data_IF_696298102548
#
_entry.id   IF_696298102548
#
_cell.length_a   1.000
_cell.length_b   1.000
_cell.length_c   1.000
_cell.angle_alpha   90.00
_cell.angle_beta   90.00
_cell.angle_gamma   90.00
#
_symmetry.space_group_name_H-M   'P 1'
#
loop_
_entity.id
_entity.type
_entity.pdbx_description
1 polymer ?
#
# COMPACT_ATOMS: atom_id res chain seq x y z
N UNK A 1 -9.85 16.22 -7.05
CA UNK A 1 -8.28 16.17 -6.61
C UNK A 1 -7.84 15.32 -7.67
N UNK A 2 -5.92 15.87 -7.67
CA UNK A 2 -5.09 14.86 -7.79
C UNK A 2 -4.08 14.07 -7.01
N UNK A 3 -3.76 13.05 -7.04
CA UNK A 3 -3.64 11.89 -5.93
C UNK A 3 -2.22 11.50 -6.73
N UNK A 4 -1.15 11.31 -5.97
CA UNK A 4 -0.25 10.43 -6.52
C UNK A 4 -0.03 9.29 -5.43
N UNK A 5 0.38 8.17 -5.82
CA UNK A 5 0.89 7.25 -5.28
C UNK A 5 2.27 6.96 -5.29
N UNK A 6 2.69 7.26 -3.90
CA UNK A 6 4.34 7.11 -3.61
C UNK A 6 4.21 5.43 -3.25
N UNK A 7 5.82 4.75 -4.31
CA UNK A 7 5.56 3.18 -3.93
C UNK A 7 6.78 3.12 -4.67
N UNK A 8 7.55 1.51 -4.22
CA UNK A 8 9.14 0.98 -4.98
C UNK A 8 8.77 0.88 -6.23
N UNK A 9 9.39 1.48 -6.91
CA UNK A 9 8.90 1.18 -8.20
C UNK A 9 9.94 -0.06 -8.70
N UNK A 10 10.90 -0.46 -7.60
CA UNK A 10 11.63 -1.56 -7.96
C UNK A 10 10.79 -3.06 -8.08
N UNK A 11 10.07 -3.16 -6.91
CA UNK A 11 9.10 -4.32 -7.33
C UNK A 11 7.56 -4.31 -6.96
N UNK A 12 6.77 -3.26 -8.43
CA UNK A 12 5.27 -3.41 -7.95
C UNK A 12 4.73 -4.44 -7.88
N UNK A 13 3.63 -4.38 -7.11
CA UNK A 13 2.84 -5.47 -6.59
C UNK A 13 1.34 -5.76 -7.02
N UNK A 14 0.64 -6.49 -7.12
CA UNK A 14 -1.04 -6.46 -8.12
C UNK A 14 -1.81 -5.73 -6.55
N UNK A 15 -1.59 -5.71 -5.63
CA UNK A 15 -2.48 -4.82 -4.51
C UNK A 15 -2.53 -3.50 -5.06
N UNK A 16 -1.26 -3.05 -5.25
CA UNK A 16 -0.69 -1.58 -5.58
C UNK A 16 -2.19 -1.29 -7.12
N UNK A 17 -1.84 -2.11 -7.63
CA UNK A 17 -2.44 -1.95 -9.51
C UNK A 17 -4.09 -2.23 -8.94
N UNK A 18 -4.40 -3.08 -8.11
CA UNK A 18 -5.64 -3.12 -7.40
C UNK A 18 -6.33 -1.64 -6.97
N UNK A 19 -5.03 -1.02 -6.04
CA UNK A 19 -5.52 -0.16 -5.11
C UNK A 19 -5.93 1.31 -6.43
N UNK A 20 -4.82 1.85 -7.41
CA UNK A 20 -4.85 2.18 -7.97
C UNK A 20 -6.34 2.23 -8.96
N UNK A 21 -6.54 1.31 -9.25
CA UNK A 21 -8.17 1.30 -10.21
C UNK A 21 -8.99 1.25 -9.19
N UNK A 22 -8.61 0.96 -8.20
CA UNK A 22 -10.22 1.18 -7.03
C UNK A 22 -10.46 2.59 -6.81
N UNK A 23 -9.13 3.62 -6.76
CA UNK A 23 -8.88 4.98 -5.83
C UNK A 23 -9.27 5.65 -7.62
N UNK A 24 -9.30 5.27 -8.48
CA UNK A 24 -9.39 6.46 -9.95
C UNK A 24 -10.33 6.04 -9.87
N UNK A 25 -12.14 5.28 -9.70
CA UNK A 25 -12.89 5.01 -9.81
C UNK A 25 -13.90 5.96 -8.93
N UNK A 26 -13.24 6.47 -7.85
CA UNK A 26 -13.87 7.26 -6.93
C UNK A 26 -13.93 8.60 -7.21
N UNK A 27 -15.30 9.12 -7.01
CA UNK A 27 -15.68 10.49 -6.90
C UNK A 27 -15.08 11.37 -6.30
N UNK A 28 -13.82 12.73 -6.90
CA UNK A 28 -13.50 13.96 -6.38
C UNK A 28 -12.21 13.20 -7.19
N UNK A 29 -11.69 11.98 -7.23
CA UNK A 29 -10.56 11.85 -8.06
C UNK A 29 -10.38 12.12 -9.20
N UNK A 30 -10.37 13.00 -9.79
CA UNK A 30 -10.06 13.38 -11.06
C UNK A 30 -8.50 12.66 -11.80
N UNK A 31 -7.29 12.74 -11.55
CA UNK A 31 -5.81 12.07 -12.13
C UNK A 31 -5.24 11.71 -10.63
N UNK A 32 -4.85 10.67 -11.29
CA UNK A 32 -3.85 9.54 -10.54
C UNK A 32 -2.69 9.62 -11.23
N UNK A 33 -2.00 9.50 -10.56
CA UNK A 33 0.35 9.63 -11.31
C UNK A 33 0.83 8.68 -9.81
N UNK A 34 1.84 7.94 -10.18
CA UNK A 34 3.02 7.03 -9.60
C UNK A 34 4.25 7.63 -9.35
N UNK A 35 4.64 7.69 -8.27
CA UNK A 35 5.80 8.47 -7.72
C UNK A 35 6.52 6.80 -7.84
N UNK A 36 7.19 6.21 -8.36
CA UNK A 36 8.04 4.61 -8.69
C UNK A 36 9.79 5.03 -8.35
N UNK A 37 9.84 5.60 -7.95
CA UNK A 37 10.85 5.81 -7.42
C UNK A 37 11.33 4.52 -6.56
N UNK A 38 13.11 4.14 -6.83
CA UNK A 38 13.29 2.95 -5.27
C UNK A 38 13.43 3.79 -4.22
N UNK A 39 12.52 2.46 -3.18
CA UNK A 39 12.08 2.76 -1.83
C UNK A 39 13.47 2.71 -1.17
N UNK A 40 13.24 3.71 0.04
CA UNK A 40 14.07 3.40 1.19
C UNK A 40 14.33 1.43 1.84
N UNK A 41 13.38 1.17 1.83
CA UNK A 41 12.95 -0.19 2.53
C UNK A 41 13.66 -1.17 1.84
N UNK A 42 14.29 -1.94 2.71
CA UNK A 42 14.89 -3.42 2.47
C UNK A 42 13.53 -4.61 2.14
N UNK A 43 13.65 -4.88 1.06
CA UNK A 43 12.58 -6.15 1.14
C UNK A 43 13.50 -7.54 1.61
N UNK A 44 13.45 -8.49 2.86
CA UNK A 44 14.24 -9.61 3.09
C UNK A 44 14.38 -10.50 1.72
N UNK A 45 15.98 -10.72 1.94
CA UNK A 45 16.37 -11.60 0.24
C UNK A 45 15.51 -13.02 0.07
N UNK A 46 15.20 -13.64 1.47
CA UNK A 46 14.50 -14.85 1.11
C UNK A 46 13.02 -15.05 0.79
N UNK A 47 12.16 -13.40 1.53
CA UNK A 47 11.02 -13.03 1.37
C UNK A 47 10.14 -14.04 0.38
N UNK A 48 10.94 -13.80 -1.42
CA UNK A 48 10.60 -14.33 -1.96
C UNK A 48 10.55 -15.95 -1.89
N UNK A 49 11.20 -16.35 -2.37
CA UNK A 49 11.77 -17.46 -2.04
C UNK A 49 10.55 -18.04 -1.07
N UNK A 50 10.37 -17.87 0.42
CA UNK A 50 9.11 -18.38 1.17
C UNK A 50 7.74 -18.50 0.32
N UNK A 51 7.71 -16.80 -0.26
CA UNK A 51 6.48 -17.57 -0.93
C UNK A 51 6.60 -18.24 -1.95
N UNK A 52 7.31 -18.55 -2.75
CA UNK A 52 7.79 -19.26 -3.98
C UNK A 52 7.12 -20.79 -3.74
N UNK A 53 7.85 -21.26 -2.24
CA UNK A 53 8.00 -22.19 -1.49
C UNK A 53 6.50 -22.82 -1.14
N UNK A 54 6.27 -21.70 -0.30
CA UNK A 54 4.74 -22.10 -0.33
C UNK A 54 3.23 -22.05 -1.02
N UNK A 55 3.64 -21.50 -1.85
CA UNK A 55 3.00 -21.46 -3.31
C UNK A 55 2.94 -23.14 -3.62
N UNK A 56 4.40 -23.80 -3.86
CA UNK A 56 4.22 -25.02 -4.16
C UNK A 56 3.85 -26.23 -3.23
N UNK A 57 4.52 -26.35 -1.95
CA UNK A 57 3.81 -26.86 -1.14
C UNK A 57 2.55 -27.08 -0.96
N UNK A 58 1.94 -25.54 -0.61
CA UNK A 58 0.23 -25.63 -0.80
C UNK A 58 -0.37 -25.50 -1.54
N UNK A 59 -0.04 -25.81 -3.11
CA UNK A 59 -0.56 -25.72 -4.26
C UNK A 59 -1.48 -24.40 -4.31
N UNK A 60 -1.34 -23.22 -3.87
CA UNK A 60 -1.45 -22.02 -4.18
C UNK A 60 -1.26 -20.93 -5.61
N UNK A 61 -2.26 -20.34 -6.30
CA UNK A 61 -2.02 -19.62 -6.91
C UNK A 61 -1.06 -18.84 -7.10
N UNK A 62 0.12 -18.64 -8.09
CA UNK A 62 1.01 -16.93 -8.07
C UNK A 62 0.14 -15.49 -8.44
N UNK A 63 -1.10 -15.91 -8.48
CA UNK A 63 -1.63 -14.43 -8.58
C UNK A 63 -2.26 -14.09 -7.74
N UNK A 64 -2.25 -13.81 -6.63
CA UNK A 64 -2.35 -13.10 -5.15
C UNK A 64 -1.91 -11.47 -5.60
N UNK A 65 -2.43 -11.06 -4.52
CA UNK A 65 -2.05 -9.52 -4.22
C UNK A 65 -0.71 -9.11 -4.17
N UNK A 66 0.28 -10.15 -3.74
CA UNK A 66 1.53 -9.98 -3.66
C UNK A 66 2.06 -10.22 -4.78
N UNK A 67 1.20 -10.78 -5.86
CA UNK A 67 2.33 -11.12 -6.92
C UNK A 67 2.55 -10.18 -8.08
N UNK A 68 3.75 -9.93 -8.76
CA UNK A 68 4.14 -9.21 -9.51
C UNK A 68 3.72 -8.16 -10.31
N UNK A 69 3.22 -6.80 -10.68
CA UNK A 69 2.20 -6.03 -11.41
C UNK A 69 3.33 -5.07 -12.76
N UNK A 70 2.46 -5.39 -13.87
CA UNK A 70 3.58 -4.13 -14.11
C UNK A 70 2.01 -2.86 -13.94
N UNK A 71 2.73 -1.70 -13.79
CA UNK A 71 2.39 -0.25 -13.65
C UNK A 71 2.16 0.73 -14.71
N UNK A 72 2.66 0.47 -16.06
CA UNK A 72 3.32 0.89 -16.81
C UNK A 72 2.46 1.87 -17.70
N UNK A 73 1.25 1.53 -17.35
CA UNK A 73 -0.26 2.01 -18.40
C UNK A 73 -0.58 3.63 -16.89
N UNK A 74 -0.19 3.31 -16.13
CA UNK A 74 -0.42 4.64 -15.40
C UNK A 74 0.51 5.94 -15.56
N UNK A 75 0.06 6.91 -15.36
CA UNK A 75 0.87 8.34 -15.47
C UNK A 75 1.86 8.37 -14.51
N UNK A 76 3.46 8.44 -14.39
CA UNK A 76 3.99 9.10 -13.73
C UNK A 76 4.31 10.70 -13.50
N UNK A 77 4.86 10.37 -12.27
CA UNK A 77 4.45 11.63 -11.62
C UNK A 77 5.27 12.87 -12.27
N UNK A 78 4.24 13.69 -12.62
CA UNK A 78 4.63 15.28 -12.76
C UNK A 78 4.92 16.13 -12.21
N UNK A 79 5.42 17.37 -12.81
CA UNK A 79 5.75 18.72 -11.81
C UNK A 79 4.95 19.04 -11.32
N UNK A 80 3.17 19.02 -11.32
CA UNK A 80 2.26 20.08 -10.87
C UNK A 80 2.42 19.07 -9.31
N UNK A 81 1.79 20.21 -8.50
CA UNK A 81 1.88 20.05 -6.75
C UNK A 81 0.23 19.11 -6.97
N UNK A 82 0.29 17.86 -6.11
CA UNK A 82 -0.85 16.73 -5.70
C UNK A 82 -1.53 17.45 -4.89
N UNK A 83 -2.56 17.05 -4.96
CA UNK A 83 -3.63 17.62 -3.48
C UNK A 83 -3.38 16.42 -2.38
N UNK A 84 -3.24 15.37 -2.82
CA UNK A 84 -2.88 14.14 -1.47
C UNK A 84 -1.77 13.50 -2.16
N UNK A 85 -0.62 13.20 -1.78
CA UNK A 85 -0.09 12.11 -1.55
C UNK A 85 -0.02 10.71 -1.20
N UNK A 86 -0.46 9.26 -1.01
CA UNK A 86 -0.33 8.22 -0.69
C UNK A 86 0.68 8.11 -0.76
N UNK A 87 1.36 8.10 0.56
CA UNK A 87 3.08 7.14 1.05
C UNK A 87 2.82 6.03 1.36
N UNK A 88 3.56 4.79 0.51
CA UNK A 88 3.60 3.65 0.49
C UNK A 88 5.01 3.33 1.58
N UNK A 89 5.82 4.32 1.26
CA UNK A 89 7.54 3.59 1.64
C UNK A 89 7.70 5.16 2.65
N UNK A 90 7.14 5.87 3.22
CA UNK A 90 7.43 6.70 3.95
C UNK A 90 8.49 7.17 4.31
N UNK A 91 8.76 7.96 2.40
CA UNK A 91 10.11 8.51 2.46
C UNK A 91 9.63 10.11 1.68
N UNK A 92 8.66 10.18 2.20
CA UNK A 92 7.98 11.27 1.69
C UNK A 92 8.27 12.85 2.22
N UNK A 93 8.39 13.55 1.56
CA UNK A 93 8.81 14.81 3.03
C UNK A 93 7.46 15.80 3.20
N UNK A 94 7.09 16.08 4.31
CA UNK A 94 5.88 16.91 4.40
C UNK A 94 5.57 17.95 3.84
N UNK A 95 6.43 18.87 3.15
CA UNK A 95 5.72 19.57 1.91
C UNK A 95 5.29 19.38 0.84
N UNK A 96 5.55 18.02 0.32
CA UNK A 96 5.48 17.65 -0.99
C UNK A 96 4.65 17.93 -1.57
N UNK A 97 3.21 18.25 -0.78
CA UNK A 97 1.62 18.06 -1.04
C UNK A 97 0.68 18.80 -0.27
N UNK A 98 -0.46 18.69 -0.21
CA UNK A 98 -1.43 19.45 0.20
C UNK A 98 -1.48 18.54 1.96
N UNK A 99 -1.73 17.28 1.40
CA UNK A 99 -1.77 16.66 2.70
C UNK A 99 -0.95 14.83 2.08
N UNK A 100 -0.54 14.36 3.13
CA UNK A 100 0.38 13.38 3.07
C UNK A 100 -0.11 12.02 3.86
N UNK A 101 -0.60 11.74 3.43
CA UNK A 101 -1.16 10.16 3.76
C UNK A 101 0.09 8.94 3.99
N UNK A 102 0.99 8.45 4.76
CA UNK A 102 1.64 7.98 5.55
C UNK A 102 0.76 6.64 5.83
N UNK A 103 1.41 5.09 5.00
CA UNK A 103 0.81 3.61 5.39
C UNK A 103 2.28 3.07 6.38
N UNK A 104 1.55 2.77 7.03
CA UNK A 104 1.87 1.84 8.17
C UNK A 104 1.98 0.59 8.59
N UNK A 105 2.62 -0.34 9.09
CA UNK A 105 2.31 -1.39 9.65
C UNK A 105 3.18 -1.68 10.76
N UNK A 106 2.53 -1.85 12.42
CA UNK A 106 2.75 -1.76 13.22
C UNK A 106 3.82 -0.28 13.65
N UNK A 107 3.96 0.48 13.07
CA UNK A 107 4.86 1.60 12.91
C UNK A 107 5.74 1.96 11.89
N UNK A 108 5.93 0.59 11.79
CA UNK A 108 7.00 0.36 10.44
C UNK A 108 6.26 0.44 9.17
N UNK A 109 7.03 1.56 8.30
CA UNK A 109 6.40 1.57 6.46
C UNK A 109 6.80 0.34 5.90
N UNK A 110 5.78 0.59 4.43
CA UNK A 110 6.52 -0.19 3.60
C UNK A 110 5.90 -1.86 3.70
N UNK A 111 5.87 -2.65 3.33
CA UNK A 111 5.14 -4.09 3.30
C UNK A 111 6.41 -4.96 3.62
N UNK A 112 7.77 -4.49 4.02
CA UNK A 112 8.70 -4.88 5.04
C UNK A 112 8.30 -4.75 5.97
N UNK A 113 7.47 -3.71 6.88
CA UNK A 113 6.57 -4.05 8.01
C UNK A 113 5.54 -4.86 8.58
N UNK A 114 4.65 -4.75 6.75
CA UNK A 114 3.80 -5.82 7.20
C UNK A 114 4.38 -7.64 7.42
N UNK A 115 5.45 -7.67 6.67
CA UNK A 115 6.07 -9.48 6.51
C UNK A 115 6.77 -9.30 7.85
N UNK A 116 7.90 -8.33 8.55
CA UNK A 116 8.11 -8.38 10.06
C UNK A 116 6.82 -8.95 11.07
N UNK A 117 5.29 -7.81 11.21
CA UNK A 117 4.71 -8.61 12.09
C UNK A 117 4.25 -9.99 12.00
N UNK A 118 4.20 -10.23 10.93
CA UNK A 118 3.41 -11.45 10.73
C UNK A 118 4.69 -12.70 10.85
N UNK A 119 5.82 -12.51 10.85
CA UNK A 119 7.00 -13.60 10.40
C UNK A 119 7.11 -13.25 12.14
N UNK A 120 6.49 -12.29 13.23
CA UNK A 120 6.81 -12.37 14.46
C UNK A 120 5.22 -12.94 15.15
N UNK A 121 4.19 -13.90 14.26
CA UNK A 121 3.12 -14.51 14.47
C UNK A 121 2.35 -13.30 15.42
N UNK A 122 2.55 -11.94 15.05
CA UNK A 122 1.28 -10.90 15.43
C UNK A 122 0.27 -10.94 13.95
N UNK A 123 -1.13 -10.24 15.11
CA UNK A 123 -1.78 -9.67 13.85
C UNK A 123 -1.43 -8.17 13.41
N UNK A 124 -1.34 -8.01 12.41
CA UNK A 124 -0.86 -7.00 12.05
C UNK A 124 -1.97 -6.01 11.83
N UNK A 125 -0.99 -4.64 12.25
CA UNK A 125 -1.97 -3.35 13.03
C UNK A 125 -1.58 -2.54 11.51
N UNK A 126 -2.60 -2.05 10.79
CA UNK A 126 -2.77 -1.12 9.76
C UNK A 126 -2.62 0.69 10.54
N UNK A 127 -2.26 1.23 10.27
CA UNK A 127 -2.15 2.72 10.02
C UNK A 127 -2.22 3.49 8.59
N UNK A 128 -2.88 4.39 8.68
CA UNK A 128 -2.40 5.55 7.32
C UNK A 128 -2.71 7.11 8.38
N UNK A 129 -1.97 7.92 8.09
CA UNK A 129 -1.89 8.90 9.07
C UNK A 129 -1.10 10.11 8.02
N UNK A 130 -1.74 11.12 8.95
CA UNK A 130 -1.50 12.67 8.07
C UNK A 130 -0.46 13.22 9.24
N UNK A 131 0.66 12.84 9.02
CA UNK A 131 1.21 14.11 10.39
C UNK A 131 1.39 12.69 11.47
N UNK A 132 0.51 13.25 12.35
CA UNK A 132 0.60 13.03 13.46
C UNK A 132 -0.89 12.32 13.90
N UNK A 133 -2.20 12.51 13.06
CA UNK A 133 -3.09 12.46 12.62
C UNK A 133 -3.66 11.17 12.21
N UNK A 134 -4.33 10.01 13.14
CA UNK A 134 -4.60 8.66 12.27
C UNK A 134 -5.76 9.10 11.43
N UNK A 135 -5.95 9.23 9.95
CA UNK A 135 -6.68 8.94 9.06
C UNK A 135 -7.70 7.73 9.29
N UNK A 136 -7.04 6.70 9.38
CA UNK A 136 -7.68 5.55 9.26
C UNK A 136 -6.79 4.24 9.37
N UNK A 137 -7.31 3.20 10.38
CA UNK A 137 -6.65 2.19 10.97
C UNK A 137 -7.39 0.90 10.91
N UNK A 138 -6.51 -0.21 11.21
CA UNK A 138 -7.66 -1.30 10.94
C UNK A 138 -6.39 -2.72 11.69
N UNK A 139 -6.49 -3.81 11.95
CA UNK A 139 -6.15 -5.25 12.50
C UNK A 139 -6.51 -6.21 11.03
N UNK A 140 -5.29 -6.58 10.65
CA UNK A 140 -5.72 -7.45 9.88
C UNK A 140 -5.47 -8.78 10.75
N UNK A 141 -6.34 -9.54 10.20
CA UNK A 141 -6.21 -11.32 10.39
C UNK A 141 -6.26 -12.23 9.72
N UNK A 142 -6.04 -13.41 9.07
CA UNK A 142 -6.12 -14.31 8.11
C UNK A 142 -7.16 -15.61 8.96
N UNK A 143 -7.99 -16.08 7.54
CA UNK A 143 -8.62 -17.76 8.22
C UNK A 143 -7.51 -18.32 8.44
N UNK A 144 -6.50 -18.41 7.14
CA UNK A 144 -5.36 -19.27 7.38
C UNK A 144 -4.14 -19.68 8.18
N UNK A 145 -4.41 -20.05 9.10
CA UNK A 145 -2.66 -19.84 10.03
C UNK A 145 -1.97 -20.80 8.96
N UNK A 146 -0.82 -20.49 9.30
CA UNK A 146 0.27 -21.36 9.29
C UNK A 146 0.84 -21.17 7.64
N UNK A 147 0.33 -20.60 6.59
CA UNK A 147 1.05 -19.87 5.37
C UNK A 147 0.85 -18.70 5.54
N UNK A 148 2.09 -18.07 5.41
CA UNK A 148 2.45 -17.07 5.38
C UNK A 148 2.18 -16.22 4.01
N UNK A 149 2.16 -16.68 2.82
CA UNK A 149 1.82 -16.31 1.75
C UNK A 149 0.30 -15.83 1.60
N UNK A 150 -0.31 -16.60 1.74
CA UNK A 150 -1.84 -15.89 2.67
C UNK A 150 -2.03 -15.10 3.22
N UNK A 151 -1.40 -15.23 4.69
CA UNK A 151 -1.50 -14.04 5.78
C UNK A 151 -1.00 -12.64 5.02
N UNK A 152 -0.06 -12.60 4.13
CA UNK A 152 0.53 -11.42 3.36
C UNK A 152 -0.63 -10.94 2.43
N UNK A 153 -1.10 -11.82 1.26
CA UNK A 153 -2.22 -11.42 0.38
C UNK A 153 -3.27 -11.08 1.23
N UNK A 154 -3.42 -11.83 2.05
CA UNK A 154 -5.05 -11.05 2.77
C UNK A 154 -4.78 -10.07 3.42
N UNK A 155 -4.03 -9.65 4.11
CA UNK A 155 -3.57 -8.22 4.58
C UNK A 155 -3.29 -7.18 3.54
N UNK A 156 -2.73 -7.42 2.63
CA UNK A 156 -3.04 -6.34 1.69
C UNK A 156 -4.13 -6.27 0.92
N UNK A 157 -5.00 -7.26 0.84
CA UNK A 157 -6.11 -6.95 0.17
C UNK A 157 -7.20 -5.96 1.59
N UNK A 158 -7.04 -6.37 2.90
CA UNK A 158 -7.66 -5.33 3.51
C UNK A 158 -6.69 -3.88 3.42
N UNK A 159 -5.83 -3.53 3.53
CA UNK A 159 -4.87 -2.57 2.92
C UNK A 159 -5.54 -1.50 2.06
N UNK A 160 -5.78 -2.59 1.00
CA UNK A 160 -6.74 -1.57 -0.30
C UNK A 160 -7.87 -1.51 -0.04
N UNK A 161 -8.46 -1.94 0.86
CA UNK A 161 -10.34 -1.87 1.21
C UNK A 161 -9.93 -0.73 1.72
N UNK A 162 -9.17 -0.30 3.48
CA UNK A 162 -8.97 0.71 3.98
C UNK A 162 -8.55 1.93 3.17
N UNK A 163 -7.43 1.39 2.54
CA UNK A 163 -7.42 2.96 1.56
C UNK A 163 -7.86 2.99 0.51
N UNK A 164 -8.71 2.92 0.02
CA UNK A 164 -9.86 3.14 -0.76
C UNK A 164 -11.09 3.95 -0.20
N UNK A 165 -11.35 3.16 0.93
CA UNK A 165 -12.43 3.99 1.77
C UNK A 165 -12.09 5.20 2.36
N UNK A 166 -11.17 5.46 2.98
CA UNK A 166 -10.36 6.43 3.42
C UNK A 166 -10.52 7.32 2.44
N UNK A 167 -9.67 7.38 1.15
CA UNK A 167 -9.73 8.13 0.14
C UNK A 167 -11.03 9.12 -0.34
N UNK A 168 -12.21 7.87 -0.53
CA UNK A 168 -13.30 8.27 -0.70
C UNK A 168 -14.22 8.93 0.49
N UNK A 169 -13.97 8.84 1.54
CA UNK A 169 -14.16 9.40 2.80
C UNK A 169 -13.52 10.76 3.19
N UNK A 170 -12.62 11.15 2.37
CA UNK A 170 -12.07 12.63 1.77
C UNK A 170 -12.84 13.55 1.99
N UNK A 171 -13.48 14.44 2.75
CA UNK A 171 -13.82 15.42 2.38
C UNK A 171 -13.04 16.44 2.00
N UNK A 172 -13.59 17.28 1.30
CA UNK A 172 -12.51 18.76 0.99
C UNK A 172 -13.06 19.71 1.90
N UNK A 173 -11.52 20.43 2.22
CA UNK A 173 -11.88 21.56 3.73
C UNK A 173 -12.66 22.37 2.91
N UNK A 174 -13.91 22.40 3.75
CA UNK A 174 -14.80 23.46 3.64
C UNK A 174 -14.44 24.97 3.35
N UNK A 175 -14.72 25.87 2.16
CA UNK A 175 -13.96 27.15 2.37
C UNK A 175 -14.49 27.80 3.56
N UNK A 176 -13.82 28.33 4.23
CA UNK A 176 -13.94 29.00 5.42
C UNK A 176 -14.55 30.70 4.81
#
# INVERSE_FOLDING_TARGET
MRLRLRLDGRRPRLWQAQLLRRVAGLPGVEAIEIDARPGSDVWPANADLLFSLESLIHRLPRSGASAPADLSAWPQAGRARPDLILDLCGDVESEAADAIWRLTFDGCAGEAGLLASLLDGRAPGIALSDGSRVVASGRTGTERRGVMLTSFDDALFRTVSLLSAAVAGRREPSPI
#
